data_IF_683028570466
#
_entry.id   IF_683028570466
#
_cell.length_a   1.000
_cell.length_b   1.000
_cell.length_c   1.000
_cell.angle_alpha   90.00
_cell.angle_beta   90.00
_cell.angle_gamma   90.00
#
_symmetry.space_group_name_H-M   'P 1'
#
loop_
_entity.id
_entity.type
_entity.pdbx_description
1 polymer ?
#
# COMPACT_ATOMS: atom_id res chain seq x y z
N UNK A 1 -12.63 -31.02 17.49
CA UNK A 1 -12.43 -30.84 16.46
C UNK A 1 -11.94 -29.06 16.85
N UNK A 2 -10.99 -28.88 16.57
CA UNK A 2 -10.35 -27.44 16.75
C UNK A 2 -9.83 -26.87 15.60
N UNK A 3 -10.15 -25.61 15.05
CA UNK A 3 -9.98 -24.40 13.68
C UNK A 3 -8.42 -24.19 14.39
N UNK A 4 -7.33 -24.65 13.94
CA UNK A 4 -6.03 -23.74 14.00
C UNK A 4 -5.75 -22.39 13.21
N UNK A 5 -5.78 -21.52 13.68
CA UNK A 5 -5.75 -20.07 13.07
C UNK A 5 -4.35 -19.72 13.24
N UNK A 6 -3.53 -19.55 12.06
CA UNK A 6 -2.18 -18.44 12.59
C UNK A 6 -2.74 -16.93 12.48
N UNK A 7 -1.85 -16.58 13.23
CA UNK A 7 -2.28 -14.78 13.68
C UNK A 7 -0.83 -15.04 13.23
N UNK A 8 -0.47 -13.52 12.32
CA UNK A 8 0.53 -12.74 11.79
C UNK A 8 0.11 -11.71 12.58
N UNK A 9 0.88 -11.09 13.43
CA UNK A 9 0.86 -9.49 13.10
C UNK A 9 1.61 -8.66 12.65
N UNK A 10 0.66 -7.82 11.77
CA UNK A 10 1.02 -6.90 10.84
C UNK A 10 2.31 -6.08 10.78
N UNK A 11 3.34 -6.48 10.43
CA UNK A 11 4.44 -5.61 10.09
C UNK A 11 4.04 -4.57 9.15
N UNK A 12 4.16 -3.42 9.89
CA UNK A 12 4.21 -1.52 9.52
C UNK A 12 5.08 -2.11 8.29
N UNK A 13 5.01 -1.84 6.91
CA UNK A 13 6.01 -2.52 5.92
C UNK A 13 6.35 -0.64 5.28
N UNK A 14 7.06 -0.19 5.38
CA UNK A 14 7.47 1.23 4.96
C UNK A 14 9.25 1.47 4.71
N UNK A 15 8.89 1.68 3.08
CA UNK A 15 10.28 1.86 2.63
C UNK A 15 10.39 3.34 1.88
N UNK A 16 11.65 3.75 2.02
CA UNK A 16 12.22 4.86 1.19
C UNK A 16 12.14 4.53 0.12
N UNK A 17 11.29 5.83 -0.90
CA UNK A 17 11.16 5.58 -2.02
C UNK A 17 11.80 6.76 -2.91
N UNK A 18 12.68 7.07 -3.65
CA UNK A 18 13.09 7.74 -4.90
C UNK A 18 11.97 8.72 -5.51
N UNK A 19 11.55 9.87 -5.73
CA UNK A 19 11.06 10.69 -6.51
C UNK A 19 11.58 11.23 -7.56
N UNK A 20 11.85 10.89 -8.83
CA UNK A 20 12.18 11.03 -9.84
C UNK A 20 11.76 12.49 -10.95
N UNK A 21 12.46 13.03 -11.52
CA UNK A 21 12.04 14.04 -12.32
C UNK A 21 11.94 13.45 -13.75
N UNK A 22 11.33 14.07 -14.53
CA UNK A 22 11.36 14.19 -16.09
C UNK A 22 12.63 13.71 -16.89
N UNK A 23 13.61 14.22 -16.05
CA UNK A 23 15.33 13.82 -16.48
C UNK A 23 15.63 13.18 -15.75
N UNK A 24 14.84 12.21 -15.11
CA UNK A 24 15.84 10.73 -14.24
C UNK A 24 16.02 11.30 -12.72
N UNK A 25 16.52 12.47 -12.51
CA UNK A 25 17.64 13.07 -11.91
C UNK A 25 16.11 12.53 -10.21
N UNK A 26 16.44 12.36 -9.14
CA UNK A 26 16.42 12.09 -7.71
C UNK A 26 15.82 13.67 -7.20
N UNK A 27 14.63 14.05 -7.30
CA UNK A 27 14.31 15.47 -6.56
C UNK A 27 13.88 15.70 -5.39
N UNK A 28 13.48 14.47 -4.42
CA UNK A 28 12.74 13.84 -3.43
C UNK A 28 12.91 12.82 -2.95
N UNK A 29 12.98 12.51 -1.43
CA UNK A 29 12.12 11.00 -1.11
C UNK A 29 11.26 10.94 -0.14
N UNK A 30 10.53 10.04 -0.47
CA UNK A 30 9.24 10.01 0.52
C UNK A 30 9.67 8.44 1.19
N UNK A 31 9.14 8.47 2.54
CA UNK A 31 9.32 7.12 2.95
C UNK A 31 7.28 6.71 3.44
N UNK A 32 7.00 5.32 2.24
CA UNK A 32 5.50 5.26 2.35
C UNK A 32 5.76 4.13 2.76
N UNK A 33 4.51 4.28 3.19
CA UNK A 33 3.80 2.87 4.45
C UNK A 33 2.88 2.12 2.98
N UNK A 34 2.77 0.91 3.14
CA UNK A 34 1.91 0.29 2.46
C UNK A 34 0.91 0.18 2.38
N UNK A 35 -0.20 0.21 0.94
CA UNK A 35 -1.85 0.71 0.66
C UNK A 35 -2.90 -0.03 2.19
N UNK A 36 -2.35 -1.43 2.69
CA UNK A 36 -3.17 -1.82 3.44
C UNK A 36 -3.31 -1.68 4.98
N UNK A 37 -2.22 -0.27 5.01
CA UNK A 37 -2.33 0.64 6.09
C UNK A 37 -3.62 0.82 6.79
N UNK A 38 -3.79 0.44 7.91
CA UNK A 38 -5.15 0.38 8.50
C UNK A 38 -5.39 2.04 8.89
N UNK A 39 -4.94 2.92 9.60
CA UNK A 39 -5.57 4.60 9.36
C UNK A 39 -5.51 4.74 8.29
N UNK A 40 -4.91 4.53 6.54
CA UNK A 40 -5.01 4.50 5.49
C UNK A 40 -6.34 5.02 4.87
N UNK A 41 -6.87 3.11 5.77
CA UNK A 41 -8.13 2.61 5.04
C UNK A 41 -9.15 3.12 5.82
N UNK A 42 -8.91 3.47 6.73
CA UNK A 42 -10.42 3.98 7.56
C UNK A 42 -10.69 5.40 7.29
N UNK A 43 -9.53 5.98 6.85
CA UNK A 43 -9.38 7.93 5.98
C UNK A 43 -10.17 7.08 5.05
N UNK A 44 -10.30 6.10 4.16
CA UNK A 44 -10.55 6.15 2.85
C UNK A 44 -12.28 6.17 3.01
N UNK A 45 -12.64 5.19 3.90
CA UNK A 45 -14.07 4.89 4.63
C UNK A 45 -14.54 6.15 4.42
N UNK A 46 -13.89 6.52 5.42
CA UNK A 46 -14.22 7.59 6.21
C UNK A 46 -14.85 8.63 5.21
N UNK A 47 -13.64 9.24 4.05
CA UNK A 47 -13.80 9.84 2.89
C UNK A 47 -15.26 9.62 2.00
N UNK A 48 -15.30 8.57 1.91
CA UNK A 48 -16.55 7.30 1.01
C UNK A 48 -17.75 7.88 1.85
N UNK A 49 -17.66 7.62 2.93
CA UNK A 49 -19.08 7.68 4.09
C UNK A 49 -19.21 9.65 4.20
N UNK A 50 -18.56 10.34 4.21
CA UNK A 50 -18.79 11.53 4.27
C UNK A 50 -19.80 12.27 2.89
N UNK A 51 -18.89 11.59 1.32
CA UNK A 51 -20.04 11.98 -0.08
C UNK A 51 -21.36 11.19 0.04
N UNK A 52 -21.41 9.95 0.89
CA UNK A 52 -22.54 9.16 0.52
C UNK A 52 -23.68 9.68 1.69
N UNK A 53 -23.29 10.49 2.73
CA UNK A 53 -24.40 11.03 3.82
C UNK A 53 -24.15 12.66 3.37
N UNK A 54 -23.29 13.25 2.31
CA UNK A 54 -24.14 14.61 2.20
C UNK A 54 -25.10 15.31 1.64
N UNK A 55 -25.08 13.82 0.46
CA UNK A 55 -26.26 13.94 -0.35
C UNK A 55 -25.70 14.48 -1.69
N UNK A 56 -26.78 14.46 -2.79
CA UNK A 56 -25.67 14.86 -4.83
C UNK A 56 -26.34 16.16 -4.49
N UNK A 57 -27.08 16.56 -4.08
CA UNK A 57 -27.09 18.05 -4.16
C UNK A 57 -26.07 19.07 -4.98
N UNK A 58 -25.72 18.99 -6.25
CA UNK A 58 -24.60 19.28 -6.60
C UNK A 58 -24.96 21.48 -6.62
N UNK A 59 -25.86 21.83 -6.46
CA UNK A 59 -26.30 23.35 -6.20
C UNK A 59 -26.18 23.54 -5.16
N UNK A 60 -25.76 23.01 -3.75
CA UNK A 60 -25.79 23.16 -2.72
C UNK A 60 -23.90 23.85 -2.46
N UNK A 61 -24.06 25.38 -2.05
CA UNK A 61 -22.70 26.13 -1.92
C UNK A 61 -22.41 25.86 -0.47
N UNK A 62 -21.44 25.13 0.16
CA UNK A 62 -20.69 24.62 1.47
C UNK A 62 -19.27 25.36 0.93
N UNK A 63 -18.92 26.68 1.20
CA UNK A 63 -17.54 26.87 1.20
C UNK A 63 -16.55 25.60 2.08
N UNK A 64 -16.74 24.88 3.15
CA UNK A 64 -16.29 24.35 3.71
C UNK A 64 -15.86 22.74 3.08
N UNK A 65 -16.89 22.75 2.26
CA UNK A 65 -16.98 21.03 1.14
C UNK A 65 -15.78 21.10 0.41
N UNK A 66 -14.59 19.41 1.02
CA UNK A 66 -13.99 19.39 0.36
C UNK A 66 -14.60 18.20 -0.79
N UNK A 67 -13.66 18.12 -1.74
CA UNK A 67 -13.72 17.52 -3.26
C UNK A 67 -13.64 15.79 -2.33
N UNK A 68 -13.90 14.85 -2.93
CA UNK A 68 -13.37 13.74 -2.49
C UNK A 68 -11.85 13.24 -3.22
N UNK A 69 -11.69 13.68 -4.17
CA UNK A 69 -10.18 13.34 -4.58
C UNK A 69 -9.33 14.30 -3.45
N UNK A 70 -9.74 15.46 -3.03
CA UNK A 70 -8.63 16.19 -1.93
C UNK A 70 -8.92 15.24 -0.55
N UNK A 71 -9.95 14.91 -0.39
CA UNK A 71 -9.96 13.73 0.79
C UNK A 71 -9.05 12.77 0.53
N UNK A 72 -9.24 12.41 -0.33
CA UNK A 72 -8.18 11.12 -0.39
C UNK A 72 -6.37 11.31 -0.47
N UNK A 73 -5.93 12.83 -1.04
CA UNK A 73 -5.11 13.12 -1.25
C UNK A 73 -4.65 13.62 0.68
N UNK A 74 -5.53 14.44 1.28
CA UNK A 74 -5.54 14.06 2.77
C UNK A 74 -5.44 12.83 3.35
N UNK A 75 -5.40 12.04 3.47
CA UNK A 75 -6.13 10.47 3.58
C UNK A 75 -4.59 9.89 3.37
N UNK A 76 -4.02 10.18 1.75
CA UNK A 76 -2.91 10.01 1.68
C UNK A 76 -1.77 10.41 2.19
N UNK A 77 -1.72 11.77 2.48
CA UNK A 77 -0.62 12.83 2.97
C UNK A 77 -0.72 12.66 4.09
N UNK A 78 -1.94 12.30 5.21
CA UNK A 78 -1.73 11.89 6.79
C UNK A 78 -1.33 10.37 7.17
N UNK A 79 -1.33 9.44 6.03
CA UNK A 79 -1.08 7.86 6.42
C UNK A 79 -0.55 7.23 5.87
N UNK A 80 -0.30 7.57 4.21
CA UNK A 80 0.86 7.06 3.21
C UNK A 80 2.30 7.71 3.57
N UNK A 81 2.23 8.47 3.90
CA UNK A 81 3.64 9.16 3.44
C UNK A 81 3.97 9.41 5.67
N UNK A 82 4.82 8.60 5.48
CA UNK A 82 5.78 8.94 6.98
C UNK A 82 6.26 9.52 7.04
N UNK A 83 7.62 10.09 6.35
CA UNK A 83 8.22 10.94 6.31
C UNK A 83 8.66 11.63 4.55
N UNK A 84 9.68 12.38 4.68
CA UNK A 84 9.98 12.74 3.46
C UNK A 84 11.96 13.62 3.26
N UNK A 85 12.21 13.62 2.00
CA UNK A 85 13.36 14.77 2.52
C UNK A 85 13.80 15.14 0.88
N UNK A 86 14.15 16.36 1.13
CA UNK A 86 14.22 17.44 -0.40
C UNK A 86 12.70 17.99 -0.58
N UNK A 87 11.95 18.08 0.12
CA UNK A 87 10.72 18.96 -0.02
C UNK A 87 10.79 20.18 0.19
N UNK A 88 11.04 21.31 -0.46
CA UNK A 88 10.96 22.64 -0.42
C UNK A 88 9.82 23.48 -0.66
N UNK A 89 9.37 24.14 -0.24
CA UNK A 89 7.86 25.20 -0.89
C UNK A 89 8.37 26.39 -1.38
N UNK A 90 7.94 26.76 -2.24
CA UNK A 90 8.32 28.31 -3.05
C UNK A 90 7.50 28.88 -2.83
N UNK A 91 7.23 30.39 -2.04
CA UNK A 91 5.79 30.74 -1.75
C UNK A 91 6.16 31.85 -1.90
N UNK A 92 5.45 32.89 -2.66
CA UNK A 92 5.40 34.72 -2.85
C UNK A 92 4.92 35.23 -1.87
N UNK A 93 6.05 35.62 -0.83
CA UNK A 93 5.86 36.39 0.36
C UNK A 93 6.56 37.76 -0.21
N UNK A 94 5.74 39.00 -0.40
CA UNK A 94 5.48 40.24 -0.39
C UNK A 94 6.50 40.41 -1.57
N UNK A 95 6.12 39.58 -2.66
CA UNK A 95 6.19 39.50 -4.44
C UNK A 95 7.27 39.19 -4.09
N UNK A 96 8.18 38.04 -3.87
CA UNK A 96 9.17 37.71 -3.64
C UNK A 96 9.08 36.36 -3.46
N UNK A 97 9.74 35.46 -3.97
CA UNK A 97 9.73 34.11 -3.54
C UNK A 97 10.80 33.58 -2.43
N UNK A 98 10.39 33.08 -1.82
CA UNK A 98 10.96 32.39 -0.82
C UNK A 98 10.77 30.82 -0.54
N UNK A 99 11.74 30.41 -0.72
CA UNK A 99 11.86 29.14 -0.78
C UNK A 99 12.53 28.51 0.74
N UNK A 100 11.57 27.20 1.34
CA UNK A 100 11.93 26.88 2.77
C UNK A 100 11.48 25.42 2.42
N UNK A 101 12.63 24.70 3.33
CA UNK A 101 12.59 23.22 3.46
C UNK A 101 11.82 23.20 4.19
N UNK A 102 10.97 22.08 4.07
CA UNK A 102 9.51 21.75 4.91
C UNK A 102 9.38 20.17 5.44
N UNK A 103 9.84 20.18 7.01
CA UNK A 103 9.74 19.21 7.36
C UNK A 103 8.26 18.33 7.26
N UNK A 104 8.18 16.74 7.22
CA UNK A 104 7.10 16.11 7.05
C UNK A 104 6.20 16.67 8.58
N UNK A 105 5.02 16.88 7.92
CA UNK A 105 3.73 16.67 9.08
C UNK A 105 2.67 16.54 8.18
N UNK A 106 1.45 16.13 8.50
CA UNK A 106 0.45 15.91 7.84
C UNK A 106 -0.17 17.10 7.19
N UNK A 107 -0.38 17.88 7.91
CA UNK A 107 -0.07 19.39 7.33
C UNK A 107 0.37 20.37 6.21
N UNK A 108 1.45 20.13 6.26
CA UNK A 108 2.43 20.20 5.20
C UNK A 108 1.96 19.78 4.18
N UNK A 109 1.48 17.82 4.38
CA UNK A 109 1.57 17.00 3.44
C UNK A 109 0.50 17.08 2.43
N UNK A 110 -0.41 17.79 3.37
CA UNK A 110 -1.75 17.75 2.12
C UNK A 110 -1.65 19.53 2.12
N UNK A 111 -0.59 20.07 2.09
CA UNK A 111 -0.76 21.49 1.56
C UNK A 111 0.34 21.03 0.02
N UNK A 112 1.11 20.51 0.42
CA UNK A 112 2.10 19.52 -0.71
C UNK A 112 1.38 19.18 -1.96
N UNK A 113 0.44 17.95 -1.58
CA UNK A 113 -0.44 17.26 -2.27
C UNK A 113 -1.75 17.94 -3.04
N UNK A 114 -2.26 18.64 -2.20
CA UNK A 114 -3.55 19.90 -2.82
C UNK A 114 -3.19 20.86 -3.70
N UNK A 115 -2.66 21.86 -3.03
CA UNK A 115 -2.11 23.01 -3.25
C UNK A 115 -0.64 23.03 -4.21
N UNK A 116 0.02 22.24 -4.18
CA UNK A 116 1.29 21.93 -5.09
C UNK A 116 0.85 21.87 -6.75
N UNK A 117 1.97 22.51 -7.37
CA UNK A 117 1.86 22.31 -9.17
C UNK A 117 2.26 21.11 -9.38
N UNK A 118 2.70 20.09 -8.46
CA UNK A 118 2.81 18.14 -8.68
C UNK A 118 2.22 17.62 -7.76
N UNK A 119 1.61 18.28 -7.38
CA UNK A 119 0.70 17.45 -5.87
C UNK A 119 -0.23 16.16 -6.21
N UNK A 120 -0.70 15.72 -7.85
CA UNK A 120 -1.27 14.73 -8.17
C UNK A 120 -0.32 13.82 -8.69
N UNK A 121 1.14 14.37 -9.23
CA UNK A 121 2.15 13.55 -9.53
C UNK A 121 2.75 12.78 -8.30
N UNK A 122 3.12 13.76 -7.29
CA UNK A 122 3.16 13.15 -6.25
C UNK A 122 2.41 11.95 -5.72
N UNK A 123 0.77 12.19 -5.41
CA UNK A 123 0.39 11.69 -4.90
C UNK A 123 -0.06 10.50 -5.71
N UNK A 124 0.41 10.16 -6.97
CA UNK A 124 0.06 9.15 -7.43
C UNK A 124 1.18 8.10 -7.57
N UNK A 125 2.21 8.89 -7.38
CA UNK A 125 3.41 8.33 -6.85
C UNK A 125 3.42 7.69 -5.80
N UNK A 126 3.23 8.22 -4.79
CA UNK A 126 2.76 7.44 -3.50
C UNK A 126 2.30 6.45 -3.07
N UNK A 127 0.85 6.50 -4.38
CA UNK A 127 -0.08 5.05 -4.02
C UNK A 127 0.42 3.96 -4.83
N UNK A 128 1.18 4.27 -5.72
CA UNK A 128 1.88 3.41 -6.99
C UNK A 128 2.79 2.40 -5.60
N UNK A 129 3.86 3.40 -5.06
CA UNK A 129 4.63 2.50 -4.24
C UNK A 129 3.98 1.78 -3.23
N UNK A 130 3.18 2.21 -2.20
CA UNK A 130 2.36 2.07 -1.08
C UNK A 130 1.52 0.53 -1.47
N UNK A 131 1.10 0.60 -2.86
CA UNK A 131 0.57 -0.64 -3.80
C UNK A 131 1.45 -2.28 -3.53
N UNK A 132 2.94 -1.17 -4.35
CA UNK A 132 3.87 -2.40 -4.52
C UNK A 132 4.64 -3.13 -3.41
N UNK A 133 4.57 -2.29 -2.24
CA UNK A 133 5.19 -2.22 -1.03
C UNK A 133 4.17 -3.67 -0.16
N UNK A 134 2.91 -3.12 -0.53
CA UNK A 134 2.10 -4.04 0.05
C UNK A 134 1.97 -5.69 -0.42
N UNK A 135 1.74 -5.29 -1.69
CA UNK A 135 1.82 -6.35 -2.42
C UNK A 135 3.52 -7.14 -2.45
N UNK A 136 4.94 -7.04 -2.17
CA UNK A 136 5.74 -7.84 -1.54
C UNK A 136 5.49 -8.07 -0.29
N UNK A 137 4.90 -7.51 0.69
CA UNK A 137 5.04 -7.75 2.18
C UNK A 137 3.72 -9.32 2.01
N UNK A 138 2.83 -8.84 1.24
CA UNK A 138 1.94 -10.24 0.93
C UNK A 138 2.19 -11.68 0.58
N UNK A 139 2.87 -11.38 -0.58
CA UNK A 139 3.91 -12.40 -1.23
C UNK A 139 5.02 -12.83 0.31
N UNK A 140 5.49 -12.23 1.04
CA UNK A 140 6.38 -12.91 2.12
C UNK A 140 5.46 -13.16 3.29
N UNK A 141 4.32 -12.87 3.21
CA UNK A 141 3.50 -13.41 4.54
C UNK A 141 2.91 -14.88 3.36
N UNK A 142 2.09 -14.74 2.39
CA UNK A 142 2.15 -16.09 1.56
C UNK A 142 2.96 -17.01 1.66
N UNK A 143 4.42 -16.78 1.45
CA UNK A 143 5.54 -18.23 1.57
C UNK A 143 5.81 -18.04 2.77
N UNK A 144 5.43 -17.69 4.22
CA UNK A 144 5.62 -18.17 5.62
C UNK A 144 4.84 -19.14 6.14
N UNK A 145 3.22 -18.80 5.42
CA UNK A 145 1.92 -19.70 5.55
C UNK A 145 1.72 -20.54 4.69
N UNK A 146 2.43 -20.48 3.80
CA UNK A 146 2.25 -21.64 2.53
C UNK A 146 3.29 -23.03 2.40
N UNK A 147 4.85 -22.75 4.15
CA UNK A 147 5.61 -23.46 3.95
C UNK A 147 5.34 -24.81 5.14
N UNK A 148 3.77 -24.47 5.79
CA UNK A 148 3.43 -25.57 6.48
C UNK A 148 2.64 -26.61 5.78
N UNK A 149 3.44 -27.66 5.15
CA UNK A 149 3.12 -28.69 5.03
C UNK A 149 4.29 -29.81 3.90
N UNK A 150 4.95 -29.84 4.99
CA UNK A 150 5.96 -30.86 4.58
C UNK A 150 4.80 -31.87 5.10
N UNK A 151 3.84 -32.58 4.06
CA UNK A 151 3.21 -33.88 4.78
C UNK A 151 4.15 -34.91 4.02
N UNK A 152 4.57 -35.53 5.30
CA UNK A 152 5.15 -36.47 5.26
C UNK A 152 4.61 -37.75 4.20
N UNK A 153 4.93 -38.18 3.00
CA UNK A 153 4.35 -38.97 2.02
C UNK A 153 4.58 -39.97 2.42
N UNK A 154 4.02 -40.56 3.90
CA UNK A 154 4.35 -41.75 4.15
C UNK A 154 3.27 -42.79 3.26
N UNK A 155 3.51 -43.31 1.84
CA UNK A 155 3.26 -44.13 1.36
C UNK A 155 3.83 -45.36 1.11
N UNK A 156 3.15 -45.81 2.32
CA UNK A 156 3.36 -47.61 2.11
C UNK A 156 4.07 -48.27 1.43
N UNK A 157 5.01 -48.81 2.21
CA UNK A 157 5.68 -50.41 1.46
C UNK A 157 4.97 -51.09 0.95
N UNK A 158 4.98 -51.39 -0.32
CA UNK A 158 3.77 -52.03 -1.05
C UNK A 158 4.56 -53.60 -0.55
N UNK A 159 3.91 -54.49 0.18
CA UNK A 159 3.79 -55.71 0.96
C UNK A 159 4.16 -56.35 -0.43
N UNK A 160 5.53 -57.15 -0.75
CA UNK A 160 6.07 -57.91 -1.77
C UNK A 160 5.12 -58.83 -1.94
N UNK A 161 4.37 -59.27 -2.79
CA UNK A 161 3.56 -61.04 -3.35
C UNK A 161 4.34 -61.63 -3.83
N UNK A 162 4.46 -62.87 -3.08
CA UNK A 162 5.16 -64.13 -3.03
C UNK A 162 4.65 -64.44 -4.53
N UNK A 163 5.90 -65.14 -5.29
CA UNK A 163 5.51 -65.61 -6.53
C UNK A 163 4.09 -67.02 -6.54
N UNK A 164 3.16 -67.29 -7.52
CA UNK A 164 2.88 -68.75 -7.92
C UNK A 164 3.27 -68.58 -9.52
N UNK A 165 4.15 -69.68 -9.65
CA UNK A 165 4.22 -70.49 -10.72
C UNK A 165 3.38 -71.21 -11.79
N UNK A 166 2.82 -70.63 -13.09
CA UNK A 166 2.17 -71.79 -13.88
C UNK A 166 2.71 -72.20 -15.18
N UNK A 167 3.26 -73.25 -15.15
CA UNK A 167 3.38 -74.16 -16.62
C UNK A 167 2.82 -74.01 -17.67
N UNK A 168 3.01 -73.85 -18.88
CA UNK A 168 3.02 -74.60 -20.25
C UNK A 168 1.39 -74.31 -20.48
N UNK A 169 1.57 -74.10 -22.29
CA UNK A 169 2.09 -74.10 -23.80
C UNK A 169 0.74 -73.96 -24.53
N UNK A 170 0.98 -73.42 -25.66
CA UNK A 170 1.45 -74.04 -27.01
C UNK A 170 1.76 -72.67 -28.13
N UNK A 171 2.69 -72.64 -28.45
CA UNK A 171 2.56 -72.87 -30.36
C UNK A 171 4.51 -73.40 -30.26
#
# INVERSE_FOLDING_TARGET
MALKVGIIQSSEVSKWCEFKGADGQVQAEFKVRGIAYKPFQVAVERAGNQISSKGYDVMANDPSAKLYHELLMDACAAHLIEDWKGVVFAQVVEGKTVETEMPYTPGNASKLLNMGDIGIQIWLFVKEHAQKIQEEADKDKAMILGKSSSSTNTKNRMRRKRRTKSNKLNS
#
